data_IF_340964257745
#
_entry.id   IF_340964257745
#
_cell.length_a   1.000
_cell.length_b   1.000
_cell.length_c   1.000
_cell.angle_alpha   90.00
_cell.angle_beta   90.00
_cell.angle_gamma   90.00
#
_symmetry.space_group_name_H-M   'P 1'
#
loop_
_entity.id
_entity.type
_entity.pdbx_description
1 polymer ?
#
# COMPACT_ATOMS: atom_id res chain seq x y z
N UNK A 1 10.89 4.34 0.54
CA UNK A 1 10.95 4.24 1.79
C UNK A 1 9.20 3.33 2.92
N UNK A 2 8.30 3.92 2.10
CA UNK A 2 6.77 3.15 2.34
C UNK A 2 6.32 1.80 2.49
N UNK A 3 6.92 1.43 0.68
CA UNK A 3 6.65 -0.01 0.49
C UNK A 3 7.62 -0.59 1.26
N UNK A 4 9.14 -0.64 1.18
CA UNK A 4 10.22 -1.35 1.42
C UNK A 4 10.60 -1.54 2.94
N UNK A 5 9.90 -0.40 3.72
CA UNK A 5 10.28 -0.64 5.26
C UNK A 5 8.99 -0.33 5.97
N UNK A 6 8.26 0.52 5.62
CA UNK A 6 6.93 0.93 6.40
C UNK A 6 6.05 -0.40 6.21
N UNK A 7 5.68 -0.81 4.91
CA UNK A 7 4.51 -1.90 4.70
C UNK A 7 5.00 -3.35 5.45
N UNK A 8 5.96 -3.22 5.71
CA UNK A 8 6.22 -4.75 5.88
C UNK A 8 6.17 -5.44 7.79
N UNK A 9 6.23 -3.60 8.14
CA UNK A 9 6.09 -3.67 9.59
C UNK A 9 4.65 -3.79 10.23
N UNK A 10 3.66 -3.49 9.06
CA UNK A 10 2.39 -3.38 9.59
C UNK A 10 1.76 -4.78 10.23
N UNK A 11 0.95 -4.83 11.00
CA UNK A 11 1.06 -6.18 11.85
C UNK A 11 0.28 -6.96 11.13
N UNK A 12 0.10 -8.64 10.52
CA UNK A 12 -0.15 -8.91 9.71
C UNK A 12 -0.75 -8.60 8.19
N UNK A 13 0.85 -7.94 7.82
CA UNK A 13 0.68 -7.68 6.55
C UNK A 13 0.34 -9.05 5.56
N UNK A 14 -0.55 -9.00 4.19
CA UNK A 14 -0.12 -10.07 3.56
C UNK A 14 -0.29 -9.27 2.00
N UNK A 15 -0.15 -7.78 1.60
CA UNK A 15 -0.18 -7.45 0.92
C UNK A 15 -0.75 -6.37 0.98
N UNK A 16 -1.13 -5.65 0.11
CA UNK A 16 -2.17 -4.80 -0.67
C UNK A 16 -3.15 -5.40 -1.69
N UNK A 17 -3.92 -5.12 -1.38
CA UNK A 17 -5.38 -5.42 -2.18
C UNK A 17 -5.23 -4.83 -3.78
N UNK A 18 -5.22 -5.76 -4.87
CA UNK A 18 -5.71 -4.96 -6.16
C UNK A 18 -7.48 -4.22 -6.44
N UNK A 19 -8.00 -4.32 -5.85
CA UNK A 19 -9.25 -4.00 -5.29
C UNK A 19 -9.53 -2.33 -5.09
N UNK A 20 -8.18 -1.50 -4.38
CA UNK A 20 -8.35 0.09 -4.15
C UNK A 20 -7.77 0.92 -5.26
N UNK A 21 -8.35 0.54 -6.61
CA UNK A 21 -8.46 1.30 -7.80
C UNK A 21 -9.63 2.34 -7.73
N UNK A 22 -9.13 3.75 -7.90
CA UNK A 22 -10.56 4.68 -8.23
C UNK A 22 -10.60 4.40 -9.74
N UNK A 23 -12.04 4.82 -10.19
CA UNK A 23 -12.43 4.70 -11.79
C UNK A 23 -10.95 6.17 -12.71
N UNK A 24 -10.40 6.82 -12.09
CA UNK A 24 -9.50 7.12 -12.82
C UNK A 24 -7.75 6.70 -12.51
N UNK A 25 -7.49 5.44 -12.25
CA UNK A 25 -6.63 4.24 -12.57
C UNK A 25 -5.97 5.24 -10.95
N UNK A 26 -6.39 5.46 -10.02
CA UNK A 26 -5.42 5.96 -9.00
C UNK A 26 -5.62 4.79 -8.07
N UNK A 27 -4.34 4.59 -7.17
CA UNK A 27 -4.29 4.08 -6.15
C UNK A 27 -4.22 4.37 -4.98
N UNK A 28 -5.66 3.73 -3.66
CA UNK A 28 -5.95 4.61 -2.57
C UNK A 28 -5.66 3.13 -1.47
N UNK A 29 -4.36 3.19 -0.81
CA UNK A 29 -3.81 2.69 0.58
C UNK A 29 -4.26 3.21 1.73
N UNK A 30 -4.49 2.59 2.87
CA UNK A 30 -4.82 2.72 4.35
C UNK A 30 -3.64 2.24 5.16
N UNK A 31 -2.97 3.01 6.05
CA UNK A 31 -2.31 2.67 7.10
C UNK A 31 -2.88 3.09 8.66
N UNK A 32 -3.42 2.30 8.77
CA UNK A 32 -3.82 2.07 10.57
C UNK A 32 -3.11 2.81 11.68
N UNK A 33 -2.00 2.60 11.13
CA UNK A 33 -1.22 3.27 12.81
C UNK A 33 -0.17 3.66 12.03
N UNK A 34 0.74 5.05 11.93
CA UNK A 34 1.61 5.40 11.18
C UNK A 34 2.90 5.62 11.99
N UNK A 35 2.76 4.58 13.53
CA UNK A 35 3.85 4.35 13.90
C UNK A 35 5.02 2.96 13.35
N UNK A 36 4.36 2.51 12.07
CA UNK A 36 5.37 1.60 11.00
C UNK A 36 6.03 2.63 10.65
N UNK A 37 6.36 3.66 10.79
CA UNK A 37 7.56 4.51 10.10
C UNK A 37 8.41 4.41 10.93
N UNK A 38 9.65 4.10 10.36
CA UNK A 38 11.33 3.98 10.88
C UNK A 38 11.46 5.56 11.94
N UNK A 39 11.03 6.36 11.27
CA UNK A 39 11.30 8.11 11.69
C UNK A 39 10.24 8.26 13.30
N UNK A 40 8.83 7.53 13.39
CA UNK A 40 8.64 8.06 14.68
C UNK A 40 9.13 6.91 15.74
N UNK A 41 9.09 7.69 16.81
CA UNK A 41 9.73 7.19 18.14
C UNK A 41 8.23 6.79 18.76
N UNK A 42 7.92 5.74 19.04
CA UNK A 42 6.97 5.21 20.23
C UNK A 42 6.96 5.67 20.96
N UNK A 43 8.32 6.06 22.08
CA UNK A 43 8.55 6.28 23.10
C UNK A 43 7.96 8.03 23.12
N UNK A 44 7.55 8.82 21.88
CA UNK A 44 7.43 10.52 22.22
C UNK A 44 6.04 10.64 21.45
N UNK A 45 5.23 9.33 21.52
CA UNK A 45 3.63 9.46 20.59
C UNK A 45 2.70 9.39 22.17
N UNK A 46 1.75 10.57 21.60
CA UNK A 46 1.00 9.97 22.87
C UNK A 46 -0.39 9.47 22.20
N UNK A 47 -0.57 9.61 21.10
CA UNK A 47 -1.58 8.95 19.93
C UNK A 47 -1.14 8.47 19.23
N UNK A 48 -2.07 7.50 18.00
CA UNK A 48 -1.98 6.60 17.47
C UNK A 48 -2.74 6.96 16.43
N UNK A 49 -2.50 7.83 15.20
CA UNK A 49 -2.54 7.86 14.23
C UNK A 49 -2.86 6.83 12.97
N UNK A 50 -4.23 7.12 12.00
CA UNK A 50 -4.16 6.82 10.85
C UNK A 50 -4.11 7.23 9.62
N UNK A 51 -3.99 6.99 8.67
CA UNK A 51 -3.49 7.87 7.53
C UNK A 51 -3.80 7.46 6.21
N UNK A 52 -4.26 7.77 5.52
CA UNK A 52 -4.73 7.72 4.06
C UNK A 52 -2.98 7.81 2.71
N UNK A 53 -2.66 7.15 1.98
CA UNK A 53 -2.22 7.53 0.69
C UNK A 53 -2.57 6.99 -0.65
N UNK A 54 -2.50 8.05 -1.10
CA UNK A 54 -3.07 8.20 -2.75
C UNK A 54 -1.86 8.26 -3.62
N UNK A 55 -2.08 7.07 -4.25
CA UNK A 55 -0.77 7.20 -5.90
C UNK A 55 -1.80 8.04 -6.84
N UNK A 56 -1.49 8.79 -7.45
CA UNK A 56 -1.66 9.48 -8.45
C UNK A 56 -1.08 8.90 -9.52
N UNK A 57 -1.88 8.44 -10.88
CA UNK A 57 -1.46 8.30 -12.02
C UNK A 57 -1.36 8.78 -13.01
N UNK A 58 -0.63 8.86 -14.21
CA UNK A 58 -1.15 9.12 -15.53
C UNK A 58 -1.60 8.27 -16.37
N UNK A 59 -1.65 6.76 -15.73
CA UNK A 59 -2.12 5.54 -16.58
C UNK A 59 -3.41 5.46 -16.90
N UNK A 60 -3.44 5.48 -18.45
CA UNK A 60 -4.91 5.14 -19.40
C UNK A 60 -5.78 4.59 -18.73
N UNK A 61 -5.28 3.31 -18.48
CA UNK A 61 -6.32 1.73 -18.49
C UNK A 61 -5.38 1.73 -17.37
N UNK A 62 -6.36 0.29 -16.26
CA UNK A 62 -6.23 -0.13 -14.91
C UNK A 62 -5.28 -1.00 -15.24
N UNK A 63 -4.97 -1.25 -16.27
CA UNK A 63 -3.87 -2.67 -16.47
C UNK A 63 -2.25 -1.80 -16.20
N UNK A 64 -2.70 -0.75 -17.09
CA UNK A 64 -1.33 0.19 -16.95
C UNK A 64 -0.90 0.35 -15.60
N UNK A 65 -1.87 0.82 -14.77
CA UNK A 65 -1.82 1.20 -13.50
C UNK A 65 -1.14 0.61 -12.15
N UNK A 66 -2.15 -1.16 -12.67
CA UNK A 66 -1.40 -1.91 -12.06
C UNK A 66 -0.06 -2.45 -12.43
N UNK A 67 0.38 -2.71 -13.56
CA UNK A 67 1.96 -2.80 -14.15
C UNK A 67 2.58 -2.11 -13.26
N UNK A 68 1.95 -0.57 -13.77
CA UNK A 68 3.47 0.32 -12.84
C UNK A 68 3.42 -0.19 -11.10
N UNK A 69 3.03 -0.08 -11.00
CA UNK A 69 2.62 -0.23 -9.47
C UNK A 69 3.51 -1.26 -8.97
N UNK A 70 3.30 -2.37 -9.63
CA UNK A 70 3.92 -3.99 -9.62
C UNK A 70 5.06 -3.60 -9.56
N UNK A 71 5.71 -2.93 -10.88
CA UNK A 71 6.95 -2.71 -11.38
C UNK A 71 7.88 -1.79 -10.17
N UNK A 72 6.97 -0.72 -9.60
CA UNK A 72 7.38 0.31 -8.88
C UNK A 72 7.84 -0.67 -7.36
N UNK A 73 7.69 -1.89 -7.82
CA UNK A 73 7.52 -2.87 -5.80
C UNK A 73 6.66 -2.78 -4.89
N UNK A 74 5.33 -2.45 -5.54
CA UNK A 74 4.17 -2.36 -4.69
C UNK A 74 3.79 -4.05 -4.35
N UNK A 75 3.42 -4.17 -3.03
CA UNK A 75 3.67 -5.72 -2.42
C UNK A 75 2.34 -5.73 -2.49
N UNK A 76 1.71 -6.34 -4.24
CA UNK A 76 -0.32 -6.62 -4.14
C UNK A 76 0.11 -8.11 -3.39
N UNK A 77 -1.46 -8.35 -2.82
CA UNK A 77 -1.51 -9.88 -2.50
C UNK A 77 -1.41 -10.68 -3.52
N UNK A 78 -1.00 -11.80 -3.87
CA UNK A 78 -0.72 -12.73 -4.72
C UNK A 78 -2.25 -13.67 -4.96
N UNK A 79 -3.18 -13.13 -5.71
CA UNK A 79 -4.24 -14.02 -5.61
C UNK A 79 -3.81 -15.90 -5.55
N UNK A 80 -3.57 -16.37 -4.66
CA UNK A 80 -3.10 -18.19 -4.78
C UNK A 80 -3.75 -18.12 -5.94
N UNK A 81 -3.15 -19.20 -6.75
CA UNK A 81 -3.16 -20.18 -7.73
C UNK A 81 -3.89 -20.83 -7.42
N UNK A 82 -5.82 -20.21 -8.28
CA UNK A 82 -6.85 -21.22 -8.34
C UNK A 82 -6.06 -21.86 -9.43
N UNK A 83 -5.73 -23.38 -8.97
CA UNK A 83 -5.59 -24.21 -9.80
C UNK A 83 -6.80 -24.61 -10.20
N UNK A 84 -6.90 -25.42 -11.59
CA UNK A 84 -8.22 -25.29 -12.45
C UNK A 84 -9.25 -26.76 -12.14
#
# INVERSE_FOLDING_TARGET
KVLNIALPRVRDFRGLSMGSFDKNNNYTMGIKEHIIFPEISYEKIEDIYGMQITVNTNAKTLNEAKSLLKSLGFPFKEKGQANG
#
